data_IF_111733352165
#
_entry.id   IF_111733352165
#
_cell.length_a   1.000
_cell.length_b   1.000
_cell.length_c   1.000
_cell.angle_alpha   90.00
_cell.angle_beta   90.00
_cell.angle_gamma   90.00
#
_symmetry.space_group_name_H-M   'P 1'
#
loop_
_entity.id
_entity.type
_entity.pdbx_description
1 polymer ?
#
# COMPACT_ATOMS: atom_id res chain seq x y z
N UNK A 1 -1.56 17.63 14.56
CA UNK A 1 -0.42 18.23 14.35
C UNK A 1 0.00 18.83 12.98
N UNK A 2 0.52 19.89 13.37
CA UNK A 2 0.89 20.55 12.17
C UNK A 2 2.49 20.69 11.90
N UNK A 3 2.66 20.00 10.91
CA UNK A 3 4.05 20.48 10.17
C UNK A 3 4.77 21.50 10.35
N UNK A 4 6.08 21.56 10.44
CA UNK A 4 6.59 23.00 10.22
C UNK A 4 6.52 23.65 8.74
N UNK A 5 5.92 23.12 7.36
CA UNK A 5 5.30 23.07 6.65
C UNK A 5 3.95 24.12 6.43
N UNK A 6 2.88 23.75 7.49
CA UNK A 6 1.64 24.58 7.56
C UNK A 6 0.55 23.09 7.64
N UNK A 7 0.74 21.99 7.07
CA UNK A 7 0.57 20.60 6.61
C UNK A 7 -0.53 20.21 7.93
N UNK A 8 -1.46 19.98 8.33
CA UNK A 8 -2.31 19.90 9.11
C UNK A 8 -2.73 18.37 8.70
N UNK A 9 -2.59 17.38 9.69
CA UNK A 9 -3.26 16.09 9.73
C UNK A 9 -3.94 15.64 10.56
N UNK A 10 -5.28 14.98 10.78
CA UNK A 10 -5.69 13.70 11.72
C UNK A 10 -4.81 13.13 12.04
N UNK A 11 -4.93 12.65 13.31
CA UNK A 11 -3.91 11.49 14.03
C UNK A 11 -4.29 10.90 15.35
N UNK A 12 -4.26 9.30 15.50
CA UNK A 12 -5.50 8.78 16.53
C UNK A 12 -3.65 8.15 17.19
N UNK A 13 -3.59 8.28 18.66
CA UNK A 13 -3.04 8.00 19.51
C UNK A 13 -3.59 6.96 20.31
N UNK A 14 -2.91 5.65 20.02
CA UNK A 14 -3.50 4.49 20.83
C UNK A 14 -2.61 3.30 21.84
N UNK A 15 -2.78 2.69 22.38
CA UNK A 15 -2.03 1.82 22.61
C UNK A 15 -2.28 0.17 22.09
N UNK A 16 -1.42 -0.55 22.16
CA UNK A 16 -2.03 -1.93 21.40
C UNK A 16 -0.33 -2.80 22.30
N UNK A 17 -0.58 -4.15 22.61
CA UNK A 17 0.26 -5.36 23.00
C UNK A 17 1.57 -4.19 24.46
N UNK A 18 0.77 -3.23 24.95
CA UNK A 18 1.91 -2.22 26.06
C UNK A 18 2.34 -1.63 25.27
N UNK A 19 2.40 -1.09 23.79
CA UNK A 19 3.36 -0.13 23.26
C UNK A 19 1.79 0.80 22.57
N UNK A 20 2.87 2.04 22.63
CA UNK A 20 2.23 3.38 22.16
C UNK A 20 2.53 3.20 20.51
N UNK A 21 1.39 3.19 19.91
CA UNK A 21 1.07 3.96 18.36
C UNK A 21 0.78 4.92 18.15
N UNK A 22 0.32 4.98 16.70
CA UNK A 22 0.30 6.65 16.14
C UNK A 22 -0.28 6.20 14.47
N UNK A 23 -1.61 6.24 14.84
CA UNK A 23 -2.43 6.37 13.57
C UNK A 23 -2.88 7.43 13.01
N UNK A 24 -2.52 7.65 11.77
CA UNK A 24 -2.20 9.03 10.41
C UNK A 24 -3.93 8.25 9.71
N UNK A 25 -4.79 9.58 9.87
CA UNK A 25 -6.12 9.08 9.68
C UNK A 25 -5.90 9.93 8.13
N UNK A 26 -5.26 10.87 8.21
CA UNK A 26 -5.59 11.67 6.80
C UNK A 26 -5.08 13.34 7.13
N UNK A 27 -4.87 14.01 5.97
CA UNK A 27 -4.66 15.43 5.70
C UNK A 27 -5.78 16.21 6.06
N UNK A 28 -6.06 17.28 7.33
CA UNK A 28 -6.90 18.01 7.30
C UNK A 28 -7.76 18.92 6.85
N UNK A 29 -7.52 19.20 5.49
CA UNK A 29 -8.08 19.43 4.10
C UNK A 29 -8.81 18.27 3.06
N UNK A 30 -8.16 17.40 3.43
CA UNK A 30 -8.53 16.24 2.51
C UNK A 30 -9.65 15.48 3.25
N UNK A 31 -9.85 15.28 4.42
CA UNK A 31 -10.39 14.29 5.47
C UNK A 31 -11.39 15.49 6.33
N UNK A 32 -12.78 15.93 6.16
CA UNK A 32 -13.74 16.10 7.00
C UNK A 32 -13.37 15.99 8.50
N UNK A 33 -14.01 16.92 9.81
CA UNK A 33 -13.49 16.31 11.23
C UNK A 33 -15.12 14.77 11.42
N UNK A 34 -16.11 15.05 10.61
CA UNK A 34 -16.79 13.64 10.51
C UNK A 34 -16.40 12.51 10.33
N UNK A 35 -15.77 13.18 8.98
CA UNK A 35 -14.70 11.44 8.71
C UNK A 35 -13.70 10.96 9.67
N UNK A 36 -13.48 11.94 9.83
CA UNK A 36 -11.65 11.78 10.96
C UNK A 36 -12.28 11.36 12.26
N UNK A 37 -13.74 11.56 12.94
CA UNK A 37 -14.58 10.65 13.87
C UNK A 37 -15.04 9.32 13.42
N UNK A 38 -15.42 9.32 12.40
CA UNK A 38 -15.69 7.98 12.12
C UNK A 38 -14.90 6.92 11.77
N UNK A 39 -13.47 7.35 11.52
CA UNK A 39 -12.37 6.45 11.37
C UNK A 39 -11.90 6.10 12.51
N UNK A 40 -11.31 7.00 13.35
CA UNK A 40 -11.19 7.05 14.82
C UNK A 40 -12.11 5.73 15.47
N UNK A 41 -13.51 5.74 15.23
CA UNK A 41 -14.57 4.68 15.74
C UNK A 41 -14.00 3.58 15.08
N UNK A 42 -14.07 3.28 14.13
CA UNK A 42 -13.57 2.28 13.40
C UNK A 42 -12.18 1.81 13.78
N UNK A 43 -11.13 2.48 13.96
CA UNK A 43 -9.83 2.26 14.60
C UNK A 43 -9.99 1.78 16.39
N UNK A 44 -11.05 2.32 17.00
CA UNK A 44 -11.11 1.75 18.15
C UNK A 44 -11.80 0.34 17.90
N UNK A 45 -12.81 0.22 17.41
CA UNK A 45 -13.28 -0.92 17.45
C UNK A 45 -12.54 -2.71 16.91
N UNK A 46 -11.60 -2.17 15.89
CA UNK A 46 -10.17 -3.07 15.74
C UNK A 46 -9.41 -3.37 16.58
N UNK A 47 -9.19 -2.05 17.75
CA UNK A 47 -8.47 -2.59 18.92
C UNK A 47 -8.94 -2.91 20.14
N UNK A 48 -10.72 -2.84 20.04
CA UNK A 48 -11.16 -3.83 20.89
C UNK A 48 -11.12 -5.46 20.39
N UNK A 49 -10.90 -5.58 19.31
CA UNK A 49 -10.76 -6.84 18.81
C UNK A 49 -9.49 -7.73 18.76
N UNK A 50 -8.54 -6.60 19.24
CA UNK A 50 -7.21 -7.06 19.67
C UNK A 50 -6.36 -6.84 17.80
N UNK A 51 -6.91 -5.97 17.15
CA UNK A 51 -6.19 -6.09 15.88
C UNK A 51 -5.28 -4.57 15.81
N UNK A 52 -4.44 -4.48 15.03
CA UNK A 52 -3.70 -3.20 15.03
C UNK A 52 -4.12 -2.62 14.03
N UNK A 53 -5.00 -1.19 13.96
CA UNK A 53 -5.59 -0.42 12.91
C UNK A 53 -4.69 -0.07 11.66
N UNK A 54 -3.39 0.02 12.25
CA UNK A 54 -2.52 0.46 10.97
C UNK A 54 -2.11 -0.82 10.32
N UNK A 55 -1.83 -2.04 10.65
CA UNK A 55 -1.73 -3.30 9.86
C UNK A 55 -3.09 -3.44 9.37
N UNK A 56 -4.22 -3.03 9.75
CA UNK A 56 -5.55 -3.53 9.07
C UNK A 56 -5.59 -2.46 7.80
N UNK A 57 -4.98 -1.31 7.89
CA UNK A 57 -4.97 0.18 7.45
C UNK A 57 -4.13 -0.03 5.89
N UNK A 58 -2.68 -1.14 6.12
CA UNK A 58 -1.93 -1.56 5.19
C UNK A 58 -2.52 -2.49 4.65
N UNK A 59 -2.72 -3.35 5.03
CA UNK A 59 -3.74 -4.89 4.05
C UNK A 59 -4.52 -3.92 3.18
N UNK A 60 -5.70 -3.35 3.57
CA UNK A 60 -6.54 -2.84 2.54
C UNK A 60 -5.87 -2.16 1.62
N UNK A 61 -4.91 -1.66 1.98
CA UNK A 61 -4.05 -0.89 0.79
C UNK A 61 -3.67 -1.82 -0.08
N UNK A 62 -3.10 -2.76 0.47
CA UNK A 62 -2.13 -3.82 -0.40
C UNK A 62 -3.31 -4.13 -1.15
N UNK A 63 -4.57 -4.88 -0.86
CA UNK A 63 -5.68 -5.14 -1.52
C UNK A 63 -6.50 -4.32 -2.59
N UNK A 64 -6.03 -3.56 -2.49
CA UNK A 64 -7.09 -1.96 -3.38
C UNK A 64 -5.82 -2.14 -4.48
N UNK A 65 -4.43 -2.60 -4.11
CA UNK A 65 -3.38 -2.06 -4.99
C UNK A 65 -3.72 -3.50 -5.62
N UNK A 66 -3.51 -4.67 -5.55
CA UNK A 66 -3.74 -6.31 -5.93
C UNK A 66 -5.22 -6.25 -6.71
N UNK A 67 -6.16 -5.68 -6.60
CA UNK A 67 -7.24 -5.51 -7.27
C UNK A 67 -7.10 -4.57 -8.00
N UNK A 68 -6.67 -3.28 -8.14
CA UNK A 68 -6.16 -2.67 -9.32
C UNK A 68 -5.04 -3.31 -10.50
N UNK A 69 -4.60 -4.36 -10.15
CA UNK A 69 -3.55 -5.23 -10.96
C UNK A 69 -2.37 -4.18 -10.82
N UNK A 70 -1.78 -3.76 -9.75
CA UNK A 70 -0.75 -3.47 -9.58
C UNK A 70 0.11 -4.23 -9.25
N UNK A 71 0.29 -5.18 -9.37
CA UNK A 71 1.25 -6.49 -9.29
C UNK A 71 2.46 -6.07 -9.56
N UNK A 72 3.90 -6.66 -8.94
CA UNK A 72 5.12 -6.95 -9.84
C UNK A 72 4.76 -7.23 -11.54
N UNK A 73 4.11 -8.67 -11.05
CA UNK A 73 4.11 -9.55 -12.34
C UNK A 73 3.25 -8.58 -13.44
N UNK A 74 1.96 -8.33 -13.28
CA UNK A 74 1.41 -7.14 -14.23
C UNK A 74 2.18 -5.73 -14.71
N UNK A 75 3.11 -5.21 -13.79
CA UNK A 75 3.71 -3.92 -14.64
C UNK A 75 4.65 -4.91 -15.28
N UNK A 76 5.38 -6.04 -15.00
CA UNK A 76 6.26 -6.30 -15.59
C UNK A 76 5.74 -6.75 -16.91
N UNK A 77 4.62 -7.44 -16.96
CA UNK A 77 3.99 -7.66 -18.36
C UNK A 77 3.48 -6.97 -19.12
N UNK A 78 3.63 -5.51 -18.74
CA UNK A 78 3.62 -4.57 -19.61
C UNK A 78 4.36 -3.66 -19.84
N UNK A 79 5.67 -3.72 -18.89
CA UNK A 79 6.77 -3.47 -19.21
C UNK A 79 6.92 -3.90 -20.43
N UNK A 80 7.54 -5.78 -20.71
CA UNK A 80 8.02 -6.27 -21.42
C UNK A 80 7.03 -5.92 -22.98
N UNK A 81 5.82 -5.90 -22.86
CA UNK A 81 4.68 -5.44 -23.84
C UNK A 81 5.23 -4.46 -24.76
N UNK A 82 5.54 -3.31 -23.87
CA UNK A 82 5.96 -1.92 -24.24
C UNK A 82 7.57 -1.99 -24.88
N UNK A 83 8.24 -2.84 -24.65
CA UNK A 83 10.08 -3.13 -25.32
C UNK A 83 9.47 -3.79 -26.60
N UNK A 84 8.25 -4.67 -26.77
CA UNK A 84 7.87 -5.28 -27.63
C UNK A 84 7.62 -4.00 -28.94
N UNK A 85 6.64 -3.53 -28.54
CA UNK A 85 6.33 -2.03 -29.61
C UNK A 85 7.56 -1.37 -29.39
N UNK A 86 8.42 -1.04 -29.07
CA UNK A 86 9.11 -0.18 -29.22
C UNK A 86 10.97 -1.05 -29.95
N UNK A 87 10.27 -2.60 -30.73
CA UNK A 87 11.08 -2.93 -31.79
C UNK A 87 12.15 -3.80 -31.48
N UNK A 88 12.45 -3.94 -29.64
CA UNK A 88 13.92 -4.07 -29.36
C UNK A 88 14.32 -5.48 -29.67
N UNK A 89 15.45 -6.15 -29.79
CA UNK A 89 15.70 -7.36 -30.49
C UNK A 89 15.00 -8.42 -29.40
N UNK A 90 15.09 -9.80 -30.35
CA UNK A 90 14.24 -10.43 -29.76
C UNK A 90 15.53 -11.12 -29.00
N UNK A 91 16.73 -11.15 -28.48
CA UNK A 91 17.50 -11.31 -27.84
C UNK A 91 17.30 -10.77 -26.55
N UNK A 92 16.95 -9.46 -26.52
CA UNK A 92 16.78 -8.26 -25.35
C UNK A 92 15.47 -9.06 -24.82
N UNK A 93 14.20 -9.09 -25.43
CA UNK A 93 13.19 -9.31 -24.72
C UNK A 93 13.03 -10.80 -24.44
N UNK A 94 13.94 -11.89 -25.04
CA UNK A 94 13.85 -13.21 -23.90
C UNK A 94 14.47 -13.17 -22.77
N UNK A 95 15.46 -12.00 -22.43
CA UNK A 95 15.87 -11.88 -21.66
C UNK A 95 15.39 -11.42 -20.26
N UNK A 96 15.04 -10.52 -20.73
CA UNK A 96 13.57 -9.67 -19.79
C UNK A 96 12.39 -10.34 -19.40
N UNK A 97 11.80 -11.38 -20.34
CA UNK A 97 11.01 -12.13 -20.15
C UNK A 97 11.73 -13.30 -19.05
N UNK A 98 12.91 -13.99 -19.22
CA UNK A 98 13.64 -14.59 -18.56
C UNK A 98 13.41 -14.40 -16.85
N UNK A 99 14.01 -13.00 -16.94
CA UNK A 99 13.72 -12.17 -15.50
C UNK A 99 12.75 -11.82 -14.88
N UNK A 100 11.73 -11.83 -15.55
CA UNK A 100 10.47 -11.54 -15.34
C UNK A 100 9.73 -12.71 -14.49
N UNK A 101 10.26 -13.74 -15.49
CA UNK A 101 9.50 -15.22 -14.81
C UNK A 101 10.40 -15.45 -13.47
N UNK A 102 11.39 -15.44 -13.15
CA UNK A 102 12.55 -15.55 -11.72
C UNK A 102 12.33 -14.73 -11.08
N UNK A 103 11.63 -13.63 -11.26
CA UNK A 103 11.58 -12.57 -10.20
C UNK A 103 9.71 -12.86 -9.63
N UNK A 104 9.19 -13.26 -10.55
CA UNK A 104 7.76 -13.39 -10.08
C UNK A 104 7.68 -14.92 -9.57
N UNK A 105 8.42 -15.70 -9.86
CA UNK A 105 8.49 -16.96 -8.87
C UNK A 105 9.10 -16.64 -7.13
N UNK A 106 9.86 -16.37 -7.39
CA UNK A 106 10.97 -15.36 -6.18
C UNK A 106 10.08 -14.85 -5.21
N UNK A 107 9.50 -13.38 -5.46
CA UNK A 107 8.10 -12.80 -4.80
C UNK A 107 7.04 -13.65 -4.57
N UNK A 108 6.44 -14.59 -5.54
CA UNK A 108 5.35 -16.06 -5.10
C UNK A 108 5.99 -16.44 -4.02
N UNK A 109 7.06 -16.60 -3.91
CA UNK A 109 7.92 -17.58 -2.45
C UNK A 109 7.75 -17.19 -1.21
N UNK A 110 8.05 -15.80 -0.84
CA UNK A 110 8.08 -14.77 -0.28
C UNK A 110 6.94 -14.09 0.45
N UNK A 111 5.60 -14.42 0.21
CA UNK A 111 4.23 -14.00 0.56
C UNK A 111 3.87 -15.13 1.04
#
# INVERSE_FOLDING_TARGET
MVKVSGAKSWRFKYRIDGKERLLVIGDYQAVTLAKARQARDIAKALLADGTDPSEAKQEEKRLRLEAKGRTFEKIGAAFLAKQRKEGKSAATLSKTEYHLKLANRDLAASL
#
